data_IF_132113577757
#
_entry.id   IF_132113577757
#
_cell.length_a   1.000
_cell.length_b   1.000
_cell.length_c   1.000
_cell.angle_alpha   90.00
_cell.angle_beta   90.00
_cell.angle_gamma   90.00
#
_symmetry.space_group_name_H-M   'P 1'
#
loop_
_entity.id
_entity.type
_entity.pdbx_description
1 polymer ?
#
# COMPACT_ATOMS: atom_id res chain seq x y z
N UNK A 1 8.25 22.83 23.93
CA UNK A 1 7.71 23.38 25.29
C UNK A 1 6.09 23.32 24.69
N UNK A 2 5.16 23.49 24.12
CA UNK A 2 3.75 23.66 24.10
C UNK A 2 2.73 21.79 24.33
N UNK A 3 3.77 20.93 23.41
CA UNK A 3 3.25 19.38 23.64
C UNK A 3 3.53 19.01 25.15
N UNK A 4 4.69 19.50 25.52
CA UNK A 4 4.59 18.83 27.46
C UNK A 4 3.80 19.76 28.06
N UNK A 5 3.28 21.33 27.67
CA UNK A 5 2.19 21.49 28.77
C UNK A 5 0.94 20.98 28.45
N UNK A 6 0.81 20.21 26.79
CA UNK A 6 -0.66 19.36 27.02
C UNK A 6 -0.36 18.26 27.89
N UNK A 7 0.71 17.26 27.75
CA UNK A 7 0.42 16.01 28.36
C UNK A 7 0.27 16.53 30.05
N UNK A 8 0.93 17.47 30.44
CA UNK A 8 0.55 18.32 31.85
C UNK A 8 -0.82 18.17 32.41
N UNK A 9 -0.90 19.29 31.22
CA UNK A 9 -2.87 19.23 31.01
C UNK A 9 -3.68 18.36 31.74
N UNK A 10 -3.43 17.41 30.71
CA UNK A 10 -3.73 15.95 30.52
C UNK A 10 -3.98 14.91 32.39
N UNK A 11 -2.40 15.70 32.38
CA UNK A 11 -2.43 14.53 33.62
C UNK A 11 -3.00 14.86 35.01
N UNK A 12 -3.47 16.81 34.53
CA UNK A 12 -3.87 17.29 35.69
C UNK A 12 -5.68 16.86 35.74
N UNK A 13 -5.98 17.18 34.85
CA UNK A 13 -7.07 16.83 34.25
C UNK A 13 -7.81 15.41 34.51
N UNK A 14 -6.92 14.07 34.47
CA UNK A 14 -7.08 12.70 34.89
C UNK A 14 -7.30 13.09 36.62
N UNK A 15 -6.27 13.60 37.48
CA UNK A 15 -6.26 13.77 38.62
C UNK A 15 -7.13 14.18 39.36
N UNK A 16 -8.40 15.46 38.70
CA UNK A 16 -9.02 15.76 39.38
C UNK A 16 -10.16 15.87 38.45
N UNK A 17 -11.01 14.86 38.33
CA UNK A 17 -11.84 14.67 37.12
C UNK A 17 -13.30 15.72 37.55
N UNK A 18 -12.93 16.45 38.65
CA UNK A 18 -14.43 16.99 39.09
C UNK A 18 -14.33 18.33 38.74
N UNK A 19 -12.85 18.76 38.69
CA UNK A 19 -12.66 20.15 38.08
C UNK A 19 -12.99 21.06 36.66
N UNK A 20 -14.50 21.06 36.31
CA UNK A 20 -15.05 21.72 35.27
C UNK A 20 -14.10 22.92 34.34
N UNK A 21 -13.47 23.67 35.13
CA UNK A 21 -12.56 25.11 34.55
C UNK A 21 -11.28 24.18 34.00
N UNK A 22 -10.26 23.25 34.88
CA UNK A 22 -9.39 22.50 33.88
C UNK A 22 -9.65 21.80 32.96
N UNK A 23 -10.84 21.65 33.10
CA UNK A 23 -11.21 20.37 31.40
C UNK A 23 -11.59 21.62 30.42
N UNK A 24 -12.11 22.59 30.76
CA UNK A 24 -12.43 23.55 29.83
C UNK A 24 -11.24 24.00 29.35
N UNK A 25 -10.28 24.51 29.76
CA UNK A 25 -9.02 24.85 30.03
C UNK A 25 -7.58 23.83 29.07
N UNK A 26 -7.93 22.82 29.57
CA UNK A 26 -7.46 22.04 28.27
C UNK A 26 -7.76 21.67 27.19
N UNK A 27 -9.26 21.72 27.19
CA UNK A 27 -9.73 21.48 25.72
C UNK A 27 -9.44 22.45 24.75
N UNK A 28 -10.09 23.73 25.37
CA UNK A 28 -9.35 24.70 24.72
C UNK A 28 -7.78 25.01 24.41
N UNK A 29 -7.10 24.61 25.02
CA UNK A 29 -5.45 24.61 24.98
C UNK A 29 -5.41 23.72 23.67
N UNK A 30 -5.89 22.40 24.10
CA UNK A 30 -5.56 21.11 22.80
C UNK A 30 -5.88 21.59 21.73
N UNK A 31 -6.91 22.08 21.40
CA UNK A 31 -7.83 22.71 20.15
C UNK A 31 -6.69 23.75 19.59
N UNK A 32 -6.46 24.81 20.28
CA UNK A 32 -5.66 25.65 19.58
C UNK A 32 -3.92 25.09 19.55
N UNK A 33 -4.09 24.16 20.22
CA UNK A 33 -2.30 23.65 19.54
C UNK A 33 -2.47 22.06 18.64
N UNK A 34 -3.64 21.59 18.31
CA UNK A 34 -3.83 21.06 17.16
C UNK A 34 -4.23 22.23 15.63
N UNK A 35 -4.51 23.34 16.18
CA UNK A 35 -4.81 24.08 15.08
C UNK A 35 -3.29 25.06 14.44
N UNK A 36 -3.21 25.21 15.49
CA UNK A 36 -1.02 25.76 15.60
C UNK A 36 -0.09 24.37 14.60
N UNK A 37 -0.28 23.53 14.86
CA UNK A 37 0.32 22.27 14.57
C UNK A 37 0.20 21.87 13.05
N UNK A 38 -1.47 22.22 12.80
CA UNK A 38 -1.50 22.01 11.76
C UNK A 38 -0.78 23.33 10.29
N UNK A 39 -1.07 24.43 10.93
CA UNK A 39 -0.65 25.41 10.27
C UNK A 39 1.01 25.55 10.09
N UNK A 40 1.53 25.21 11.18
CA UNK A 40 3.35 24.82 10.89
C UNK A 40 3.12 23.03 9.90
N UNK A 41 2.55 22.47 9.92
CA UNK A 41 2.54 21.70 8.97
C UNK A 41 2.17 21.95 7.40
N UNK A 42 1.23 23.25 7.22
CA UNK A 42 0.47 23.48 6.14
C UNK A 42 1.97 24.44 5.58
N UNK A 43 2.41 24.95 6.27
CA UNK A 43 3.47 26.33 5.99
C UNK A 43 5.08 25.29 5.87
N UNK A 44 5.31 24.35 6.16
CA UNK A 44 6.36 23.56 6.21
C UNK A 44 6.31 22.44 4.82
N UNK A 45 5.27 22.37 4.48
CA UNK A 45 4.47 21.69 2.89
C UNK A 45 4.75 22.35 2.06
N UNK A 46 3.89 23.81 2.43
CA UNK A 46 4.15 24.69 1.19
C UNK A 46 5.57 25.38 0.88
N UNK A 47 6.54 26.06 1.82
CA UNK A 47 7.87 25.82 1.81
C UNK A 47 8.67 24.70 1.03
N UNK A 48 8.05 23.92 1.23
CA UNK A 48 8.70 22.45 0.43
C UNK A 48 8.35 22.26 -1.13
N UNK A 49 7.21 22.76 -1.41
CA UNK A 49 6.82 22.61 -2.72
C UNK A 49 7.47 23.80 -3.14
N UNK A 50 7.54 25.22 -2.85
CA UNK A 50 7.98 26.42 -3.24
C UNK A 50 9.37 25.96 -3.48
N UNK A 51 10.48 25.29 -2.79
CA UNK A 51 11.85 25.13 -2.83
C UNK A 51 12.04 23.94 -4.32
N UNK A 52 10.90 22.90 -4.57
CA UNK A 52 10.56 22.39 -5.49
C UNK A 52 9.70 22.89 -7.18
N UNK A 53 9.64 24.27 -6.91
CA UNK A 53 8.93 25.09 -7.88
C UNK A 53 10.27 25.19 -9.10
N UNK A 54 9.60 24.69 -10.98
CA UNK A 54 10.74 24.29 -11.71
C UNK A 54 11.22 23.03 -11.78
N UNK A 55 11.55 22.27 -10.56
CA UNK A 55 11.83 20.65 -11.04
C UNK A 55 10.61 19.84 -10.67
N UNK A 56 10.16 19.20 -11.78
CA UNK A 56 9.16 18.27 -11.63
C UNK A 56 9.47 17.14 -10.77
N UNK A 57 10.68 16.66 -11.15
CA UNK A 57 11.35 15.05 -10.62
C UNK A 57 11.24 15.40 -8.67
N UNK A 58 11.92 16.96 -8.14
CA UNK A 58 11.62 17.04 -7.41
C UNK A 58 10.30 17.06 -6.22
N UNK A 59 9.93 17.60 -7.18
CA UNK A 59 7.71 17.72 -6.82
C UNK A 59 7.32 16.42 -6.53
N UNK A 60 7.11 15.48 -7.73
CA UNK A 60 6.96 13.99 -7.74
C UNK A 60 8.10 13.18 -6.37
N UNK A 61 9.20 13.74 -5.87
CA UNK A 61 9.58 12.67 -4.95
C UNK A 61 8.90 13.47 -3.61
N UNK A 62 8.70 14.41 -3.28
CA UNK A 62 8.00 15.35 -2.20
C UNK A 62 6.72 14.60 -2.36
N UNK A 63 5.69 14.65 -3.52
CA UNK A 63 4.48 13.76 -3.71
C UNK A 63 4.23 12.38 -2.87
N UNK A 64 5.13 11.77 -3.53
CA UNK A 64 5.65 10.01 -3.46
C UNK A 64 6.28 9.70 -1.46
N UNK A 65 6.84 10.93 -1.38
CA UNK A 65 6.77 10.66 0.65
C UNK A 65 5.72 11.04 0.89
N UNK A 66 4.95 11.88 0.45
CA UNK A 66 3.62 12.38 1.58
C UNK A 66 2.38 10.82 1.12
N UNK A 67 2.77 10.65 0.20
CA UNK A 67 1.33 9.19 -0.10
C UNK A 67 1.94 8.07 0.56
N UNK A 68 3.37 7.79 0.48
CA UNK A 68 3.74 6.75 1.36
C UNK A 68 3.98 5.92 -0.41
N UNK A 69 4.34 6.25 -1.37
CA UNK A 69 4.02 5.36 -2.47
C UNK A 69 5.90 5.30 -2.57
N UNK A 70 6.59 5.92 -1.98
CA UNK A 70 7.98 5.31 -1.81
C UNK A 70 8.74 4.25 -1.06
N UNK A 71 7.57 3.84 -0.41
CA UNK A 71 8.30 2.72 0.63
C UNK A 71 8.44 1.96 -1.02
N UNK A 72 9.57 1.05 -0.52
CA UNK A 72 9.72 -0.11 -1.41
C UNK A 72 9.00 -1.14 -0.41
N UNK A 73 7.89 -1.49 -0.91
CA UNK A 73 7.42 -3.33 -0.11
C UNK A 73 8.25 -4.26 -0.21
N UNK A 74 8.32 -3.97 0.75
CA UNK A 74 9.07 -5.65 1.50
C UNK A 74 8.01 -6.56 1.17
N UNK A 75 7.45 -6.60 0.05
CA UNK A 75 6.52 -7.64 -0.16
C UNK A 75 7.12 -8.73 -0.86
N UNK A 76 7.81 -9.60 0.09
CA UNK A 76 8.87 -10.69 0.01
C UNK A 76 7.37 -11.61 -0.04
N UNK A 77 6.86 -12.14 -1.33
CA UNK A 77 5.47 -12.86 -1.13
C UNK A 77 5.96 -14.26 -0.81
N UNK A 78 5.34 -14.67 0.41
CA UNK A 78 5.25 -15.85 1.15
C UNK A 78 4.68 -16.64 0.71
N UNK A 79 5.10 -17.88 0.54
CA UNK A 79 4.20 -19.38 0.04
C UNK A 79 4.86 -20.42 1.17
N UNK A 80 3.61 -20.62 2.02
CA UNK A 80 3.36 -22.08 2.74
C UNK A 80 3.14 -23.08 2.12
N UNK A 81 4.09 -24.07 1.93
CA UNK A 81 3.71 -25.43 1.15
C UNK A 81 2.81 -26.43 1.83
N UNK A 82 3.32 -26.49 3.07
CA UNK A 82 3.12 -27.46 4.52
C UNK A 82 3.23 -26.59 5.70
N UNK A 83 2.50 -27.47 7.06
CA UNK A 83 2.47 -26.86 7.57
C UNK A 83 3.94 -26.32 8.27
N UNK A 84 5.02 -26.77 8.18
CA UNK A 84 5.72 -25.70 8.98
C UNK A 84 7.22 -25.30 7.73
N UNK A 85 6.68 -25.50 6.73
CA UNK A 85 7.66 -24.73 5.29
C UNK A 85 7.26 -23.80 4.63
N UNK A 86 8.14 -22.56 5.23
CA UNK A 86 7.28 -20.53 4.29
C UNK A 86 8.68 -20.52 3.30
N UNK A 87 8.26 -20.57 2.19
CA UNK A 87 9.11 -20.08 1.43
C UNK A 87 9.21 -18.85 0.76
N UNK A 88 9.93 -18.07 0.85
CA UNK A 88 10.34 -16.36 0.41
C UNK A 88 11.04 -15.92 -1.12
N UNK A 89 11.70 -16.94 -1.28
CA UNK A 89 12.93 -17.06 -2.49
C UNK A 89 11.59 -17.18 -4.16
N UNK A 90 11.76 -15.92 -4.73
CA UNK A 90 11.04 -15.61 -5.63
C UNK A 90 10.75 -17.07 -6.81
N UNK A 91 12.28 -17.45 -7.17
CA UNK A 91 12.28 -18.78 -8.23
C UNK A 91 11.31 -19.68 -7.80
N UNK A 92 11.51 -20.20 -6.40
CA UNK A 92 11.14 -21.15 -6.07
C UNK A 92 9.64 -20.98 -5.34
N UNK A 93 8.76 -20.10 -5.45
CA UNK A 93 7.81 -19.83 -5.22
C UNK A 93 7.20 -19.83 -6.19
N UNK A 94 7.36 -19.36 -7.92
CA UNK A 94 7.07 -19.17 -9.10
C UNK A 94 6.89 -20.85 -9.08
N UNK A 95 7.80 -21.60 -9.13
CA UNK A 95 7.94 -23.13 -9.31
C UNK A 95 6.73 -24.05 -8.77
N UNK A 96 6.78 -23.89 -7.01
CA UNK A 96 5.66 -24.49 -6.12
C UNK A 96 4.00 -23.83 -6.99
N UNK A 97 4.09 -22.62 -7.39
CA UNK A 97 2.91 -21.78 -7.61
C UNK A 97 2.33 -22.72 -8.90
N UNK A 98 3.58 -22.93 -9.98
CA UNK A 98 3.34 -23.58 -10.56
C UNK A 98 2.56 -25.17 -10.92
N UNK A 99 3.78 -25.81 -10.29
CA UNK A 99 3.64 -27.22 -9.91
C UNK A 99 1.99 -27.24 -9.31
N UNK A 100 1.90 -26.71 -8.44
CA UNK A 100 0.42 -26.57 -8.15
C UNK A 100 -0.83 -26.54 -8.82
N UNK A 101 -0.99 -25.95 -9.86
CA UNK A 101 -2.23 -25.97 -10.42
C UNK A 101 -1.96 -26.59 -12.02
N UNK A 102 -0.89 -27.02 -12.07
CA UNK A 102 -0.42 -28.48 -12.90
C UNK A 102 -0.82 -29.42 -12.50
N UNK A 103 -0.60 -29.37 -11.22
CA UNK A 103 -1.02 -30.92 -10.49
C UNK A 103 -2.50 -31.13 -10.19
N UNK A 104 -3.06 -30.40 -9.84
CA UNK A 104 -4.92 -30.25 -9.93
C UNK A 104 -5.03 -30.26 -11.44
N UNK A 105 -4.82 -29.60 -12.38
CA UNK A 105 -4.99 -29.94 -13.89
C UNK A 105 -4.89 -31.43 -14.06
N UNK A 106 -3.73 -32.00 -13.83
CA UNK A 106 -3.59 -33.25 -14.09
C UNK A 106 -4.35 -34.50 -13.14
N UNK A 107 -4.66 -34.06 -12.03
CA UNK A 107 -5.73 -34.79 -11.19
C UNK A 107 -7.28 -34.47 -11.67
N UNK A 108 -7.13 -33.84 -12.37
CA UNK A 108 -8.75 -33.22 -12.89
C UNK A 108 -8.77 -34.33 -14.01
N UNK A 109 -9.91 -35.11 -14.23
CA UNK A 109 -10.00 -35.79 -15.08
C UNK A 109 -11.09 -35.12 -16.06
N UNK A 110 -9.90 -34.54 -16.91
CA UNK A 110 -10.42 -33.20 -17.84
C UNK A 110 -11.18 -34.37 -19.20
N UNK A 111 -12.13 -35.06 -19.19
CA UNK A 111 -12.64 -35.30 -20.16
C UNK A 111 -13.47 -33.93 -21.39
N UNK A 112 -12.26 -33.17 -21.48
CA UNK A 112 -13.07 -31.85 -21.82
C UNK A 112 -13.02 -32.25 -23.49
N UNK A 113 -14.27 -32.58 -24.09
CA UNK A 113 -14.79 -32.30 -25.04
C UNK A 113 -14.24 -30.55 -25.10
N UNK A 114 -13.41 -30.30 -26.40
CA UNK A 114 -13.49 -28.76 -26.44
C UNK A 114 -14.78 -28.21 -26.99
N UNK A 115 -15.62 -27.48 -26.03
CA UNK A 115 -17.02 -27.26 -26.87
C UNK A 115 -16.93 -26.61 -27.97
N UNK A 116 -17.62 -26.92 -29.50
CA UNK A 116 -18.08 -26.67 -30.79
C UNK A 116 -17.97 -25.40 -30.47
N UNK A 117 -18.64 -24.43 -30.21
CA UNK A 117 -18.70 -23.01 -29.44
C UNK A 117 -17.04 -22.47 -29.87
N UNK A 118 -16.00 -23.21 -29.48
CA UNK A 118 -14.49 -22.62 -29.35
C UNK A 118 -14.12 -22.48 -31.02
N UNK A 119 -14.47 -23.13 -31.81
CA UNK A 119 -14.49 -23.34 -33.15
C UNK A 119 -15.21 -22.48 -33.93
N UNK A 120 -16.45 -22.20 -33.04
CA UNK A 120 -17.23 -20.87 -33.89
C UNK A 120 -16.80 -19.58 -33.48
N UNK A 121 -15.73 -19.13 -32.37
CA UNK A 121 -15.13 -17.74 -32.36
C UNK A 121 -14.80 -17.15 -33.57
N UNK A 122 -14.57 -15.83 -33.64
CA UNK A 122 -14.32 -15.05 -34.54
C UNK A 122 -12.79 -14.99 -34.32
N UNK A 123 -12.20 -14.73 -33.21
CA UNK A 123 -10.73 -14.82 -33.09
C UNK A 123 -10.45 -16.09 -32.14
N UNK A 124 -11.09 -16.91 -32.82
CA UNK A 124 -10.16 -18.73 -32.46
C UNK A 124 -8.53 -18.28 -33.21
N UNK A 125 -8.24 -18.08 -33.99
CA UNK A 125 -6.87 -17.80 -35.23
C UNK A 125 -6.23 -17.08 -34.33
N UNK A 126 -6.30 -15.79 -33.59
CA UNK A 126 -5.33 -14.71 -32.69
C UNK A 126 -5.02 -16.10 -31.30
N UNK A 127 -5.39 -17.32 -30.78
CA UNK A 127 -5.27 -18.05 -30.24
C UNK A 127 -3.73 -19.29 -30.42
N UNK A 128 -4.72 -20.07 -31.82
CA UNK A 128 -4.05 -21.17 -32.03
C UNK A 128 -2.65 -20.39 -32.85
N UNK A 129 -2.36 -19.51 -33.82
CA UNK A 129 -1.33 -19.03 -34.03
C UNK A 129 -0.33 -18.18 -32.99
N UNK A 130 0.04 -19.02 -31.84
CA UNK A 130 1.24 -17.78 -31.04
C UNK A 130 2.37 -17.66 -31.73
N UNK A 131 2.19 -16.67 -32.91
CA UNK A 131 3.38 -15.86 -33.03
C UNK A 131 3.41 -14.94 -31.94
N UNK A 132 4.64 -15.37 -31.23
CA UNK A 132 4.93 -14.55 -29.81
C UNK A 132 5.61 -13.25 -30.29
N UNK A 133 4.51 -12.07 -30.71
CA UNK A 133 5.30 -11.17 -31.21
C UNK A 133 5.32 -10.42 -30.02
N UNK A 134 7.30 -10.44 -29.54
CA UNK A 134 7.65 -9.97 -28.43
C UNK A 134 7.55 -8.20 -28.31
N UNK A 135 6.78 -7.80 -26.89
CA UNK A 135 6.05 -6.75 -26.73
C UNK A 135 7.17 -5.72 -27.20
N UNK A 136 6.07 -5.00 -28.03
CA UNK A 136 7.19 -3.41 -28.79
C UNK A 136 7.34 -2.47 -27.76
N UNK A 137 7.56 -2.58 -26.69
CA UNK A 137 7.50 -1.93 -25.63
C UNK A 137 9.17 -1.93 -24.53
N UNK A 138 10.06 -1.38 -25.28
CA UNK A 138 10.95 -1.18 -24.60
C UNK A 138 11.18 0.46 -25.15
#
# INVERSE_FOLDING_TARGET
MKIKKRNHLFKLVKKHPQNVELKKYYSAFRNKLKIDIKDLKNKYYKYQFEQSKGNSKSTWKLVNKLTGQGRENDCQIKVQINDDDVVDEPFVVAIKFNSFFLDIVNQMNLNSQMSNNFLNLPYKNQFLNRIERKSVYL
#
